data_IF_250490620678
#
_entry.id   IF_250490620678
#
_cell.length_a   1.000
_cell.length_b   1.000
_cell.length_c   1.000
_cell.angle_alpha   90.00
_cell.angle_beta   90.00
_cell.angle_gamma   90.00
#
_symmetry.space_group_name_H-M   'P 1'
#
loop_
_entity.id
_entity.type
_entity.pdbx_description
1 polymer ?
#
# COMPACT_ATOMS: atom_id res chain seq x y z
N UNK A 1 5.09 -4.74 -6.88
CA UNK A 1 5.00 -4.71 -5.41
C UNK A 1 5.78 -6.63 -4.97
N UNK A 2 6.82 -6.44 -4.06
CA UNK A 2 7.61 -7.34 -4.10
C UNK A 2 6.71 -8.30 -3.10
N UNK A 3 7.25 -9.46 -2.53
CA UNK A 3 7.05 -10.12 -0.96
C UNK A 3 8.07 -9.80 0.02
N UNK A 4 7.44 -9.78 0.76
CA UNK A 4 7.98 -8.82 2.41
C UNK A 4 8.46 -9.96 2.81
N UNK A 5 8.39 -11.47 2.88
CA UNK A 5 8.73 -12.68 3.84
C UNK A 5 9.71 -13.46 3.85
N UNK A 6 9.71 -13.54 2.25
CA UNK A 6 11.16 -14.40 1.66
C UNK A 6 12.13 -13.84 0.96
N UNK A 7 11.33 -12.51 0.26
CA UNK A 7 12.32 -11.83 -0.97
C UNK A 7 13.18 -11.31 0.08
N UNK A 8 14.95 -11.33 -0.47
CA UNK A 8 16.46 -11.08 -0.18
C UNK A 8 15.94 -9.61 -0.49
N UNK A 9 16.55 -9.01 0.23
CA UNK A 9 16.34 -7.44 -0.19
C UNK A 9 17.16 -7.01 -1.15
N UNK A 10 18.48 -7.28 -1.61
CA UNK A 10 18.77 -7.32 -3.21
C UNK A 10 18.00 -7.25 -4.06
N UNK A 11 16.85 -8.33 -3.99
CA UNK A 11 16.00 -8.51 -4.92
C UNK A 11 14.81 -7.01 -5.20
N UNK A 12 14.85 -7.24 -4.03
CA UNK A 12 13.65 -5.89 -3.73
C UNK A 12 14.31 -4.74 -4.23
N UNK A 13 15.49 -4.28 -3.79
CA UNK A 13 15.98 -3.22 -4.20
C UNK A 13 16.81 -2.94 -6.01
N UNK A 14 16.66 -4.43 -6.38
CA UNK A 14 16.57 -4.50 -7.72
C UNK A 14 15.38 -4.30 -8.52
N UNK A 15 14.03 -4.67 -8.44
CA UNK A 15 13.03 -4.75 -9.11
C UNK A 15 12.52 -2.98 -8.58
N UNK A 16 12.89 -2.88 -7.43
CA UNK A 16 12.71 -1.15 -7.23
C UNK A 16 13.63 0.07 -8.39
N UNK A 17 14.53 -0.70 -8.79
CA UNK A 17 15.16 0.15 -9.29
C UNK A 17 14.94 0.01 -10.91
N UNK A 18 14.48 -1.52 -11.23
CA UNK A 18 14.29 -1.56 -12.84
C UNK A 18 12.75 -0.68 -12.80
N UNK A 19 12.41 -1.08 -12.00
CA UNK A 19 10.62 0.05 -12.26
C UNK A 19 10.43 1.77 -12.08
N UNK A 20 11.97 2.01 -11.13
CA UNK A 20 12.10 3.61 -11.30
C UNK A 20 13.01 4.13 -12.51
N UNK A 21 13.54 3.25 -12.99
CA UNK A 21 14.51 3.65 -14.43
C UNK A 21 13.80 3.39 -15.37
N UNK A 22 12.99 2.09 -15.33
CA UNK A 22 12.07 2.10 -16.74
C UNK A 22 10.81 3.35 -16.59
N UNK A 23 10.37 3.66 -15.61
CA UNK A 23 9.73 5.28 -15.75
C UNK A 23 10.51 6.29 -15.77
N UNK A 24 11.63 6.76 -15.85
CA UNK A 24 12.47 7.39 -15.51
C UNK A 24 12.57 7.59 -17.26
N UNK A 25 12.80 6.27 -17.91
CA UNK A 25 13.30 6.30 -19.93
C UNK A 25 12.14 6.17 -20.45
N UNK A 26 11.12 6.22 -19.86
CA UNK A 26 9.82 6.28 -21.12
C UNK A 26 8.71 7.27 -20.87
N UNK A 27 8.92 7.61 -19.57
CA UNK A 27 7.95 9.04 -18.91
C UNK A 27 8.76 10.08 -19.13
N UNK A 28 9.75 9.86 -18.71
CA UNK A 28 10.98 11.31 -18.52
C UNK A 28 10.64 11.38 -16.70
N UNK A 29 12.15 11.88 -16.49
CA UNK A 29 12.25 12.54 -14.61
C UNK A 29 11.81 13.65 -14.39
N UNK A 30 11.15 15.36 -15.25
CA UNK A 30 10.36 15.83 -15.51
C UNK A 30 9.04 15.70 -14.58
N UNK A 31 8.49 14.59 -15.30
CA UNK A 31 6.93 14.71 -15.60
C UNK A 31 6.61 14.03 -14.00
N UNK A 32 7.55 12.79 -13.78
CA UNK A 32 7.17 12.13 -12.68
C UNK A 32 8.59 11.40 -11.64
N UNK A 33 8.01 11.15 -10.73
CA UNK A 33 8.74 10.25 -9.56
C UNK A 33 7.67 10.24 -8.52
N UNK A 34 7.33 8.57 -7.86
CA UNK A 34 7.21 8.29 -7.30
C UNK A 34 7.29 8.55 -6.10
N UNK A 35 6.68 9.10 -4.92
CA UNK A 35 6.65 9.50 -3.55
C UNK A 35 5.70 8.15 -2.61
N UNK A 36 5.00 7.61 -2.94
CA UNK A 36 4.01 6.94 -2.25
C UNK A 36 4.07 5.38 -3.00
N UNK A 37 4.44 4.49 -1.95
CA UNK A 37 4.67 3.05 -2.09
C UNK A 37 2.92 2.10 -1.64
N UNK A 38 2.44 1.34 -2.48
CA UNK A 38 1.58 1.04 -2.44
C UNK A 38 1.72 -1.04 -2.58
N UNK A 39 1.21 -1.34 -0.95
CA UNK A 39 1.76 -2.94 -0.74
C UNK A 39 0.48 -3.25 -0.03
N UNK A 40 -0.59 -3.85 -1.31
CA UNK A 40 -1.77 -4.64 -0.78
C UNK A 40 -1.89 -6.04 -0.52
N UNK A 41 -1.36 -6.75 -1.54
CA UNK A 41 -1.24 -7.94 -1.36
C UNK A 41 -0.04 -8.92 -1.06
N UNK A 42 0.72 -8.87 -0.18
CA UNK A 42 1.88 -9.00 0.27
C UNK A 42 1.20 -10.26 1.98
N UNK A 43 1.69 -11.05 2.09
CA UNK A 43 1.02 -12.04 3.01
C UNK A 43 1.97 -11.73 4.47
N UNK A 44 2.05 -10.31 4.75
CA UNK A 44 2.61 -10.03 5.71
C UNK A 44 3.62 -9.14 5.77
N UNK A 45 4.14 -8.19 6.25
CA UNK A 45 4.82 -6.70 6.36
C UNK A 45 6.09 -7.05 7.20
N UNK A 46 7.21 -6.49 6.44
CA UNK A 46 8.53 -6.20 6.90
C UNK A 46 9.15 -5.58 6.86
N UNK A 47 9.87 -4.73 8.19
CA UNK A 47 10.62 -3.10 8.12
C UNK A 47 11.20 -2.90 7.66
N UNK A 48 12.15 -4.18 6.70
CA UNK A 48 12.55 -4.07 5.51
C UNK A 48 12.18 -2.58 4.90
N UNK A 49 10.85 -3.20 4.23
CA UNK A 49 10.76 -2.35 3.38
C UNK A 49 10.30 -0.84 3.88
N UNK A 50 10.03 -0.32 4.35
CA UNK A 50 10.11 1.28 5.25
C UNK A 50 11.61 1.64 5.00
N UNK A 51 12.74 0.95 5.69
CA UNK A 51 13.87 1.34 5.25
C UNK A 51 14.21 1.82 4.05
N UNK A 52 13.97 0.91 3.31
CA UNK A 52 14.21 0.96 1.45
C UNK A 52 14.04 2.08 1.00
N UNK A 53 12.62 2.02 1.05
CA UNK A 53 11.46 3.28 0.70
C UNK A 53 11.84 4.81 1.32
N UNK A 54 12.03 4.78 2.30
CA UNK A 54 13.00 6.05 2.81
C UNK A 54 14.07 6.74 2.58
N UNK A 55 15.00 5.17 2.01
CA UNK A 55 16.65 5.82 1.45
C UNK A 55 16.26 5.78 0.06
N UNK A 56 14.96 5.52 -0.32
CA UNK A 56 14.79 5.98 -2.08
C UNK A 56 14.07 7.23 -2.30
N UNK A 57 13.51 7.75 -1.12
CA UNK A 57 12.92 9.35 -1.23
C UNK A 57 11.40 9.14 -0.84
N UNK A 58 10.94 7.87 -1.35
CA UNK A 58 9.22 7.51 -0.86
C UNK A 58 9.50 7.79 0.28
N UNK A 59 7.88 8.62 0.84
CA UNK A 59 7.76 9.60 2.43
C UNK A 59 6.10 8.27 2.78
N UNK A 60 5.29 8.20 1.95
CA UNK A 60 4.14 7.36 2.06
C UNK A 60 3.96 5.98 1.66
N UNK A 61 3.52 5.00 2.35
CA UNK A 61 2.94 4.05 1.94
C UNK A 61 1.59 3.40 2.91
N UNK A 62 0.68 2.50 1.67
CA UNK A 62 -0.34 1.86 2.21
C UNK A 62 -0.20 0.22 2.11
N UNK A 63 -0.61 0.20 2.92
CA UNK A 63 -0.54 -1.51 3.47
C UNK A 63 -1.71 -2.09 3.50
N UNK A 64 -1.87 -3.25 3.52
CA UNK A 64 -3.42 -4.50 3.46
C UNK A 64 -2.99 -5.55 4.92
N UNK A 65 -2.41 -6.29 4.08
CA UNK A 65 -2.43 -7.95 4.92
C UNK A 65 -1.52 -7.46 6.23
N UNK A 66 -2.25 -7.65 7.06
CA UNK A 66 -2.03 -7.12 8.78
C UNK A 66 -2.82 -8.60 9.57
N UNK A 67 -2.21 -9.19 10.70
CA UNK A 67 -3.14 -9.74 11.23
C UNK A 67 -4.81 -9.05 11.92
N UNK A 68 -5.38 -9.86 11.42
CA UNK A 68 -7.02 -9.00 11.97
C UNK A 68 -7.31 -9.00 13.25
N UNK A 69 -6.31 -8.99 14.43
CA UNK A 69 -5.96 -9.02 15.61
C UNK A 69 -5.50 -7.85 15.92
N UNK A 70 -4.06 -7.24 14.94
CA UNK A 70 -3.78 -6.09 15.31
C UNK A 70 -4.81 -4.99 14.32
N UNK A 71 -4.92 -5.74 12.96
CA UNK A 71 -5.90 -4.01 12.95
C UNK A 71 -7.62 -3.58 13.72
N UNK A 72 -7.99 -4.84 14.27
CA UNK A 72 -8.88 -4.21 15.41
C UNK A 72 -7.93 -3.39 16.36
N UNK A 73 -6.89 -3.72 17.21
CA UNK A 73 -6.91 -3.22 18.00
C UNK A 73 -6.24 -1.64 17.63
N UNK A 74 -5.97 -1.35 16.57
CA UNK A 74 -5.30 -0.03 16.10
C UNK A 74 -6.51 0.53 15.22
N UNK A 75 -7.44 -0.31 14.96
CA UNK A 75 -8.69 0.48 14.64
C UNK A 75 -9.35 1.08 15.76
N UNK A 76 -9.37 0.36 16.98
CA UNK A 76 -10.24 0.86 18.20
C UNK A 76 -9.53 1.85 19.01
N UNK A 77 -7.69 2.22 18.60
CA UNK A 77 -6.83 2.96 19.18
C UNK A 77 -7.38 4.20 18.35
N UNK A 78 -7.82 3.89 17.05
CA UNK A 78 -7.36 5.25 15.92
C UNK A 78 -5.93 5.61 15.15
N UNK A 79 -4.86 4.31 15.92
CA UNK A 79 -3.48 4.05 15.35
C UNK A 79 -3.66 3.67 13.58
N UNK A 80 -4.30 3.18 12.93
CA UNK A 80 -4.23 3.19 11.77
C UNK A 80 -3.26 3.75 10.50
N UNK A 81 -3.65 5.04 11.20
CA UNK A 81 -2.36 6.05 10.39
C UNK A 81 -1.27 6.02 11.46
N UNK A 82 0.12 5.81 11.23
CA UNK A 82 1.03 5.62 11.72
C UNK A 82 2.51 6.26 11.04
N UNK A 83 3.69 6.73 11.66
CA UNK A 83 4.94 6.29 11.41
C UNK A 83 5.50 5.43 12.08
N UNK A 84 6.32 4.68 10.59
CA UNK A 84 7.04 3.18 10.71
C UNK A 84 8.29 3.65 10.76
N UNK A 85 8.87 2.92 12.12
CA UNK A 85 10.34 3.64 12.33
C UNK A 85 10.67 1.99 12.28
N UNK A 86 11.94 1.92 12.25
CA UNK A 86 13.02 0.71 11.87
C UNK A 86 13.48 0.62 13.60
N UNK A 87 13.45 -1.01 14.09
CA UNK A 87 13.39 -1.19 15.12
C UNK A 87 14.77 -0.46 15.71
N UNK A 88 15.72 -0.82 15.45
CA UNK A 88 17.42 0.28 15.81
C UNK A 88 16.96 1.96 15.99
N UNK A 89 15.92 2.67 15.37
CA UNK A 89 15.33 3.60 15.57
C UNK A 89 15.78 4.67 13.90
N UNK A 90 15.81 6.14 14.31
CA UNK A 90 16.22 6.56 13.31
C UNK A 90 17.12 6.82 12.31
N UNK A 91 18.41 6.33 13.02
CA UNK A 91 19.29 6.78 12.45
C UNK A 91 19.73 7.82 11.30
N UNK A 92 19.42 8.66 11.42
CA UNK A 92 18.99 10.46 10.32
C UNK A 92 18.52 9.43 9.33
N UNK A 93 17.34 8.78 9.14
CA UNK A 93 16.60 8.29 8.11
C UNK A 93 15.42 8.87 8.69
N UNK A 94 14.45 9.57 7.81
CA UNK A 94 13.04 9.57 7.71
C UNK A 94 12.37 8.07 8.28
N UNK A 95 11.38 8.45 9.15
CA UNK A 95 10.21 7.23 9.33
C UNK A 95 9.08 7.55 7.77
N UNK A 96 8.68 6.51 7.96
CA UNK A 96 7.83 5.78 6.80
C UNK A 96 6.08 6.60 7.28
N UNK A 97 5.48 7.52 6.76
CA UNK A 97 4.15 7.68 6.95
C UNK A 97 3.13 6.27 6.48
N UNK A 98 2.58 5.12 7.29
CA UNK A 98 2.04 4.36 6.70
C UNK A 98 0.62 4.18 6.90
N UNK A 99 -0.56 4.45 6.12
CA UNK A 99 -1.49 3.94 6.19
C UNK A 99 -2.34 2.29 6.27
N UNK A 100 -2.63 1.97 7.22
CA UNK A 100 -2.90 0.63 7.48
C UNK A 100 -4.44 0.29 6.76
N UNK A 101 -4.99 -0.17 5.98
CA UNK A 101 -6.41 -0.20 5.56
C UNK A 101 -7.21 -1.05 6.83
N UNK A 102 -8.14 -0.48 7.19
CA UNK A 102 -9.21 -1.31 8.45
C UNK A 102 -9.62 -3.08 8.06
N UNK A 103 -9.77 -2.94 7.05
CA UNK A 103 -10.62 -4.55 7.00
C UNK A 103 -9.69 -5.52 6.59
N UNK A 104 -11.12 -6.51 6.27
CA UNK A 104 -10.46 -7.83 5.60
C UNK A 104 -9.52 -7.99 4.32
N UNK A 105 -10.41 -7.62 3.09
CA UNK A 105 -10.15 -7.25 2.18
C UNK A 105 -9.36 -5.89 1.16
N UNK A 106 -8.72 -5.72 0.54
CA UNK A 106 -8.88 -4.57 -0.40
C UNK A 106 -9.74 -5.00 -1.68
N UNK A 107 -10.86 -5.48 -1.84
CA UNK A 107 -11.88 -5.65 -2.89
C UNK A 107 -12.82 -4.48 -2.36
N UNK A 108 -13.62 -4.28 -3.10
CA UNK A 108 -14.89 -3.08 -3.70
C UNK A 108 -15.57 -3.48 -1.93
N UNK A 109 -16.11 -4.61 -1.78
CA UNK A 109 -16.90 -5.04 -0.55
C UNK A 109 -16.33 -4.61 1.13
N UNK A 110 -14.92 -4.71 0.97
CA UNK A 110 -14.41 -4.63 1.97
C UNK A 110 -13.36 -3.26 2.28
N UNK A 111 -13.67 -2.13 1.05
CA UNK A 111 -13.32 -1.25 1.57
C UNK A 111 -13.83 0.07 1.14
N UNK A 112 -15.43 0.22 1.12
CA UNK A 112 -16.29 1.14 1.22
C UNK A 112 -16.86 1.78 2.78
N UNK A 113 -16.72 0.24 3.82
CA UNK A 113 -16.72 0.47 4.92
C UNK A 113 -17.10 -0.98 5.40
N UNK A 114 -17.77 -0.91 6.53
CA UNK A 114 -17.81 -2.22 7.48
C UNK A 114 -18.24 -3.00 7.30
N UNK A 115 -19.60 -2.95 6.31
CA UNK A 115 -20.33 -3.95 6.29
C UNK A 115 -19.96 -4.45 4.83
N UNK A 116 -19.86 -5.49 4.43
CA UNK A 116 -19.87 -5.89 3.32
C UNK A 116 -20.91 -6.05 2.47
N UNK A 117 -21.96 -5.81 2.94
CA UNK A 117 -23.47 -6.44 1.95
C UNK A 117 -23.97 -5.24 1.62
N UNK A 118 -23.66 -3.82 2.23
CA UNK A 118 -23.93 -2.80 1.63
C UNK A 118 -22.86 -2.70 0.70
N UNK A 119 -21.44 -2.55 0.90
CA UNK A 119 -20.73 -2.29 -0.43
C UNK A 119 -20.53 -2.81 -1.56
N UNK A 120 -20.70 -4.25 -1.18
CA UNK A 120 -21.39 -5.00 -2.73
C UNK A 120 -22.36 -4.62 -3.27
N UNK A 121 -23.01 -3.52 -3.07
CA UNK A 121 -24.68 -2.77 -4.08
C UNK A 121 -23.48 -1.83 -4.55
N UNK A 122 -22.70 -1.51 -4.13
CA UNK A 122 -21.57 -0.23 -5.09
C UNK A 122 -20.37 -0.76 -6.12
N UNK A 123 -20.50 -2.38 -5.92
CA UNK A 123 -19.54 -2.55 -6.82
C UNK A 123 -20.34 -3.41 -8.29
N UNK A 124 -20.31 -1.79 -9.36
CA UNK A 124 -20.89 -2.11 -10.46
C UNK A 124 -20.95 -2.67 -11.37
N UNK A 125 -19.44 -3.84 -11.50
CA UNK A 125 -19.38 -4.93 -12.41
C UNK A 125 -19.86 -6.11 -11.77
N UNK A 126 -20.30 -6.13 -10.52
CA UNK A 126 -20.71 -7.43 -10.05
C UNK A 126 -22.97 -7.20 -10.11
N UNK A 127 -22.78 -6.06 -10.02
CA UNK A 127 -24.63 -5.56 -10.03
C UNK A 127 -25.24 -5.65 -11.51
N UNK A 128 -24.12 -5.73 -12.62
CA UNK A 128 -24.19 -6.42 -14.15
C UNK A 128 -25.37 -7.70 -13.84
N UNK A 129 -25.23 -8.33 -13.29
CA UNK A 129 -25.79 -10.14 -13.26
C UNK A 129 -26.91 -10.24 -12.77
N UNK A 130 -27.64 -9.11 -12.09
CA UNK A 130 -28.66 -9.66 -10.89
C UNK A 130 -29.56 -8.27 -10.93
N UNK A 131 -29.55 -7.40 -12.40
CA UNK A 131 -30.34 -6.02 -12.07
C UNK A 131 -31.44 -6.18 -13.45
N UNK A 132 -32.31 -7.19 -13.32
CA UNK A 132 -33.62 -7.04 -13.98
C UNK A 132 -34.60 -6.35 -12.79
N UNK A 133 -34.72 -5.16 -12.96
CA UNK A 133 -35.95 -4.00 -12.47
C UNK A 133 -35.20 -3.40 -11.18
N UNK A 134 -35.47 -1.88 -11.52
CA UNK A 134 -35.10 -1.01 -10.72
C UNK A 134 -35.52 -0.91 -9.60
N UNK A 135 -35.17 -1.01 -7.74
CA UNK A 135 -35.68 -0.44 -7.50
C UNK A 135 -34.53 0.14 -6.05
N UNK A 136 -33.39 0.41 -6.74
CA UNK A 136 -32.13 0.98 -5.33
C UNK A 136 -32.73 2.27 -4.78
N UNK A 137 -33.69 2.00 -3.86
CA UNK A 137 -34.13 2.75 -2.63
C UNK A 137 -33.10 2.92 -1.72
N UNK A 138 -31.96 2.90 -0.87
CA UNK A 138 -31.28 3.03 0.02
C UNK A 138 -32.04 3.12 1.07
N UNK A 139 -32.84 2.48 1.99
CA UNK A 139 -33.63 2.96 3.20
C UNK A 139 -32.87 2.14 4.01
N UNK A 140 -31.91 3.35 4.89
CA UNK A 140 -31.31 3.35 6.42
C UNK A 140 -32.01 2.75 7.26
N UNK A 141 -31.50 1.60 7.67
CA UNK A 141 -31.20 1.17 8.55
C UNK A 141 -30.06 0.98 9.85
N UNK A 142 -30.42 1.99 10.59
CA UNK A 142 -29.25 2.72 11.28
C UNK A 142 -28.05 1.86 11.90
N UNK A 143 -26.87 2.31 11.60
CA UNK A 143 -25.87 2.10 12.73
C UNK A 143 -24.68 3.57 11.88
N UNK A 144 -24.69 4.39 13.15
CA UNK A 144 -23.41 5.16 12.89
C UNK A 144 -22.10 4.75 12.15
N UNK A 145 -21.91 5.04 10.86
CA UNK A 145 -20.07 4.99 10.31
C UNK A 145 -19.36 6.03 10.21
N UNK A 146 -18.43 6.54 11.15
CA UNK A 146 -18.01 7.76 10.69
C UNK A 146 -16.70 7.49 9.77
N UNK A 147 -16.31 7.92 8.42
CA UNK A 147 -15.22 8.18 7.90
C UNK A 147 -15.34 6.82 6.59
N UNK A 148 -15.92 7.26 5.36
CA UNK A 148 -15.47 6.37 4.66
C UNK A 148 -14.32 6.67 3.86
N UNK A 149 -13.11 5.54 3.85
CA UNK A 149 -11.73 5.93 3.45
C UNK A 149 -11.72 5.02 1.82
N UNK A 150 -12.02 5.68 0.56
CA UNK A 150 -11.79 5.02 -0.24
C UNK A 150 -10.52 4.61 -0.79
N UNK A 151 -10.54 3.47 -1.39
CA UNK A 151 -9.55 2.57 -1.63
C UNK A 151 -10.58 2.61 -3.30
N UNK A 152 -10.34 3.30 -4.13
CA UNK A 152 -10.72 3.17 -5.49
C UNK A 152 -9.62 3.37 -6.44
N UNK A 153 -8.91 2.03 -6.89
CA UNK A 153 -8.13 1.79 -7.69
C UNK A 153 -8.24 0.17 -8.15
N UNK A 154 -9.38 0.18 -9.05
CA UNK A 154 -9.06 -0.99 -10.21
C UNK A 154 -10.41 -0.87 -11.00
N UNK A 155 -9.75 -0.82 -12.50
CA UNK A 155 -10.70 -0.88 -13.42
C UNK A 155 -12.13 0.11 -13.62
N UNK A 156 -11.91 1.25 -14.43
CA UNK A 156 -12.93 1.73 -14.91
C UNK A 156 -12.62 2.58 -15.96
N UNK A 157 -12.55 2.43 -17.24
CA UNK A 157 -11.92 3.52 -18.51
C UNK A 157 -12.66 4.61 -18.63
N UNK A 158 -14.11 3.74 -18.69
CA UNK A 158 -15.12 4.85 -19.28
C UNK A 158 -16.06 5.00 -18.09
N UNK A 159 -16.56 6.24 -18.05
CA UNK A 159 -17.77 6.98 -17.36
C UNK A 159 -17.79 7.73 -16.45
N UNK A 160 -17.66 8.88 -17.43
CA UNK A 160 -18.16 10.37 -17.23
C UNK A 160 -17.54 11.63 -15.96
N UNK A 161 -16.77 12.47 -16.17
CA UNK A 161 -16.45 13.41 -15.44
C UNK A 161 -18.17 13.89 -14.98
N UNK A 162 -17.76 13.05 -13.52
CA UNK A 162 -19.07 14.03 -12.34
C UNK A 162 -18.72 13.89 -11.32
N UNK A 163 -18.57 14.98 -10.73
CA UNK A 163 -18.52 15.22 -8.86
C UNK A 163 -19.88 14.76 -8.49
N UNK A 164 -19.71 13.55 -7.94
CA UNK A 164 -21.26 12.48 -7.26
C UNK A 164 -20.76 13.60 -5.84
N UNK A 165 -21.69 14.31 -5.80
CA UNK A 165 -22.26 15.25 -4.27
C UNK A 165 -23.79 14.17 -4.15
N UNK A 166 -23.15 13.55 -3.20
CA UNK A 166 -24.34 12.62 -2.13
C UNK A 166 -24.76 13.73 -0.96
N UNK A 167 -26.00 14.23 -1.02
CA UNK A 167 -26.85 14.51 0.04
C UNK A 167 -27.00 13.44 1.11
N UNK A 168 -26.22 12.69 1.59
CA UNK A 168 -26.26 11.80 2.63
C UNK A 168 -27.17 12.47 4.10
N UNK A 169 -28.36 12.65 4.19
CA UNK A 169 -28.95 12.68 5.37
C UNK A 169 -28.28 13.76 6.40
N UNK A 170 -28.04 15.35 6.21
CA UNK A 170 -27.70 15.92 7.47
C UNK A 170 -26.39 16.17 6.81
N UNK A 171 -25.06 15.44 6.58
CA UNK A 171 -23.81 15.61 6.24
C UNK A 171 -23.14 16.34 4.89
N UNK A 172 -22.80 17.39 4.65
CA UNK A 172 -22.18 17.71 3.57
C UNK A 172 -20.92 17.16 3.54
N UNK A 173 -21.14 15.79 2.61
CA UNK A 173 -19.70 15.19 2.18
C UNK A 173 -19.32 15.29 0.82
N UNK A 174 -17.95 15.89 0.41
CA UNK A 174 -17.78 16.35 -0.61
C UNK A 174 -16.95 14.58 -1.62
N UNK A 175 -17.53 13.89 -2.74
CA UNK A 175 -16.78 12.75 -3.11
C UNK A 175 -16.20 13.42 -4.30
N UNK A 176 -14.92 12.61 -4.81
CA UNK A 176 -14.21 12.60 -5.57
C UNK A 176 -13.45 11.61 -6.10
N UNK A 177 -13.00 11.31 -7.43
CA UNK A 177 -11.88 10.28 -7.84
C UNK A 177 -10.70 11.54 -7.35
N UNK A 178 -9.57 10.22 -6.83
CA UNK A 178 -8.46 11.04 -6.69
C UNK A 178 -7.54 10.15 -6.76
N UNK A 179 -6.09 9.90 -6.47
CA UNK A 179 -4.80 9.33 -6.35
C UNK A 179 -4.43 8.64 -5.18
N UNK A 180 -4.01 8.08 -5.26
CA UNK A 180 -2.75 7.77 -3.68
C UNK A 180 -2.40 8.88 -3.11
N UNK A 181 -1.67 9.62 -4.07
CA UNK A 181 -0.87 10.82 -3.63
C UNK A 181 -1.91 11.87 -3.39
N UNK A 182 -2.85 12.10 -3.96
CA UNK A 182 -3.90 12.85 -3.31
C UNK A 182 -4.59 12.56 -2.08
N UNK A 183 -4.88 11.75 -1.86
CA UNK A 183 -5.20 11.16 -0.27
C UNK A 183 -4.33 11.74 0.82
N UNK A 184 -2.89 11.18 0.34
CA UNK A 184 -2.29 11.33 1.44
C UNK A 184 -1.79 12.99 1.82
N UNK A 185 -1.90 13.62 0.59
CA UNK A 185 -1.70 15.63 0.86
C UNK A 185 -2.77 15.91 1.06
N UNK A 186 -4.36 15.11 1.38
CA UNK A 186 -5.32 15.53 2.31
C UNK A 186 -5.22 14.93 3.67
N UNK A 187 -4.35 14.35 3.72
CA UNK A 187 -4.07 13.74 5.46
C UNK A 187 -3.14 14.70 6.32
N UNK A 188 -2.22 14.93 5.35
CA UNK A 188 -0.75 16.13 5.57
C UNK A 188 -1.89 17.27 6.31
N UNK A 189 -3.18 17.77 5.31
CA UNK A 189 -3.56 19.33 5.58
C UNK A 189 -4.32 18.52 6.76
N UNK A 190 -4.88 17.73 7.07
CA UNK A 190 -5.88 17.73 7.93
C UNK A 190 -5.54 17.33 8.88
N UNK A 191 -3.63 16.46 9.21
CA UNK A 191 -3.10 16.69 10.81
C UNK A 191 -2.90 18.14 10.99
N UNK A 192 -1.91 18.79 9.94
CA UNK A 192 -1.83 20.22 10.50
C UNK A 192 -2.80 20.98 10.78
N UNK A 193 -3.86 20.71 10.55
CA UNK A 193 -5.00 21.83 10.99
C UNK A 193 -5.21 21.13 12.14
N UNK A 194 -5.57 19.85 12.49
CA UNK A 194 -5.98 19.17 13.80
C UNK A 194 -4.74 19.11 14.92
N UNK A 195 -3.60 19.67 14.63
CA UNK A 195 -2.21 19.84 15.15
C UNK A 195 -2.04 18.05 15.58
N UNK A 196 -2.38 17.14 15.04
CA UNK A 196 -2.30 16.46 15.05
C UNK A 196 -0.90 15.63 15.02
N UNK A 197 -0.68 14.60 16.46
CA UNK A 197 0.84 13.89 15.87
C UNK A 197 0.36 12.40 15.59
N UNK A 198 1.21 12.30 14.40
CA UNK A 198 0.66 10.41 14.21
C UNK A 198 1.58 9.59 15.37
N UNK A 199 0.85 8.42 15.90
CA UNK A 199 1.77 7.50 16.99
C UNK A 199 3.46 6.91 15.72
N UNK A 200 3.91 6.89 16.39
CA UNK A 200 5.62 6.11 16.10
C UNK A 200 5.40 4.50 16.14
N UNK A 201 5.20 3.87 15.29
CA UNK A 201 5.21 2.09 15.43
C UNK A 201 6.38 1.67 14.67
N UNK A 202 7.06 0.77 15.95
CA UNK A 202 8.25 -0.23 15.68
C UNK A 202 7.78 -1.87 15.55
N UNK A 203 8.43 -2.46 14.32
CA UNK A 203 8.06 -4.20 14.30
C UNK A 203 7.54 -4.34 12.94
N UNK A 204 7.82 -5.52 12.81
CA UNK A 204 6.95 -6.22 11.53
C UNK A 204 5.73 -6.77 11.96
N UNK A 205 4.92 -7.25 10.61
CA UNK A 205 3.56 -7.59 10.71
C UNK A 205 3.36 -8.93 10.25
N UNK A 206 4.62 -9.71 10.58
CA UNK A 206 4.45 -11.76 10.73
C UNK A 206 3.67 -11.95 12.05
N UNK A 207 3.22 -13.26 12.05
CA UNK A 207 2.99 -13.97 10.75
C UNK A 207 1.40 -13.46 10.73
N UNK A 208 0.88 -12.57 9.12
CA UNK A 208 -0.49 -12.92 8.79
C UNK A 208 -1.25 -13.68 9.13
N UNK A 209 -2.63 -13.32 9.69
CA UNK A 209 -3.80 -14.26 9.51
C UNK A 209 -4.83 -13.68 9.10
N UNK A 210 -5.86 -13.67 7.92
CA UNK A 210 -6.48 -13.40 7.18
C UNK A 210 -7.77 -13.52 8.54
N UNK A 211 -7.97 -14.66 9.10
CA UNK A 211 -9.20 -15.40 9.74
C UNK A 211 -8.71 -16.33 10.50
N UNK A 212 -9.77 -16.22 12.16
CA UNK A 212 -9.35 -17.45 13.03
C UNK A 212 -8.01 -18.18 13.59
N UNK A 213 -7.65 -19.51 13.13
CA UNK A 213 -6.30 -19.63 13.24
C UNK A 213 -5.50 -20.06 12.19
N UNK A 214 -5.81 -19.62 10.84
CA UNK A 214 -5.35 -19.33 9.54
C UNK A 214 -4.01 -18.60 9.32
N UNK A 215 -3.08 -19.24 9.98
CA UNK A 215 -1.66 -18.50 9.61
C UNK A 215 -1.15 -18.92 8.48
N UNK A 216 -0.70 -17.57 7.96
CA UNK A 216 0.11 -18.20 6.49
C UNK A 216 1.39 -18.15 6.57
N UNK A 217 1.86 -18.96 7.27
CA UNK A 217 3.22 -19.17 7.52
C UNK A 217 3.70 -20.50 6.54
N UNK A 218 2.75 -20.78 5.84
CA UNK A 218 2.97 -21.97 4.94
C UNK A 218 3.40 -21.65 3.91
N UNK A 219 3.68 -20.54 3.03
CA UNK A 219 4.56 -20.19 2.42
C UNK A 219 6.25 -19.63 2.39
N UNK A 220 6.48 -19.43 3.50
CA UNK A 220 7.96 -19.06 4.03
C UNK A 220 8.73 -20.42 3.69
N UNK A 221 8.17 -21.91 3.30
CA UNK A 221 8.84 -23.01 2.83
C UNK A 221 8.49 -23.22 1.50
N UNK A 222 8.15 -22.42 0.27
CA UNK A 222 7.48 -22.79 -0.35
C UNK A 222 8.04 -22.95 -1.82
N UNK A 223 9.67 -22.34 -1.83
CA UNK A 223 10.48 -22.65 -2.82
C UNK A 223 11.72 -21.26 -2.17
N UNK A 224 12.83 -21.28 -3.01
CA UNK A 224 13.73 -20.49 -2.41
C UNK A 224 14.91 -20.20 -3.99
N UNK A 225 14.51 -19.00 -4.02
CA UNK A 225 15.21 -18.05 -5.34
C UNK A 225 16.50 -17.06 -5.24
N UNK A 226 17.18 -17.94 -4.21
CA UNK A 226 18.07 -16.83 -3.43
C UNK A 226 19.73 -17.28 -4.88
N UNK A 227 19.40 -18.63 -5.49
CA UNK A 227 20.82 -19.05 -6.02
C UNK A 227 21.02 -17.77 -7.66
N UNK A 228 19.33 -17.88 -7.77
CA UNK A 228 19.29 -16.62 -9.03
C UNK A 228 19.66 -15.37 -9.17
N UNK A 229 19.36 -14.84 -7.61
CA UNK A 229 20.29 -13.39 -7.03
C UNK A 229 21.37 -13.44 -7.12
N UNK A 230 21.62 -14.59 -6.36
CA UNK A 230 22.98 -14.23 -6.31
C UNK A 230 24.24 -14.53 -8.07
N UNK A 231 23.58 -15.31 -9.00
CA UNK A 231 23.84 -15.41 -10.11
C UNK A 231 23.93 -14.01 -10.98
N UNK A 232 22.95 -13.16 -10.75
CA UNK A 232 22.62 -11.94 -11.61
C UNK A 232 23.68 -11.23 -10.95
N UNK A 233 23.81 -10.95 -9.87
CA UNK A 233 24.66 -10.00 -8.91
C UNK A 233 26.20 -10.25 -9.73
N UNK A 234 26.84 -11.75 -9.32
CA UNK A 234 27.59 -12.24 -10.01
C UNK A 234 28.23 -11.41 -11.48
N UNK A 235 27.30 -11.63 -12.36
CA UNK A 235 27.06 -11.40 -13.82
C UNK A 235 27.23 -9.88 -13.85
N UNK A 236 26.36 -9.35 -13.43
CA UNK A 236 26.56 -8.02 -13.36
C UNK A 236 28.22 -7.18 -12.75
N UNK A 237 28.86 -7.94 -11.71
CA UNK A 237 29.78 -7.56 -11.50
C UNK A 237 31.21 -7.71 -12.99
N UNK A 238 30.92 -9.25 -13.00
CA UNK A 238 31.70 -9.46 -14.13
C UNK A 238 31.22 -8.62 -15.61
N UNK A 239 30.52 -7.87 -15.37
CA UNK A 239 30.72 -6.74 -16.98
C UNK A 239 30.88 -5.33 -16.47
N UNK A 240 30.89 -5.09 -15.54
CA UNK A 240 31.42 -3.69 -14.77
C UNK A 240 32.98 -3.72 -14.87
N UNK A 241 33.54 -4.60 -14.52
CA UNK A 241 34.83 -5.38 -14.07
C UNK A 241 35.69 -6.37 -15.34
N UNK A 242 35.53 -6.05 -16.76
CA UNK A 242 35.94 -6.91 -17.95
C UNK A 242 37.47 -7.47 -17.29
N UNK A 243 37.68 -8.42 -16.81
CA UNK A 243 38.74 -9.00 -16.99
C UNK A 243 39.79 -8.81 -18.44
N UNK A 244 40.19 -7.72 -17.69
CA UNK A 244 41.11 -7.64 -19.25
C UNK A 244 41.73 -5.84 -19.31
N UNK A 245 40.93 -4.57 -18.13
CA UNK A 245 41.80 -3.32 -18.05
C UNK A 245 42.38 -3.18 -16.83
N UNK A 246 42.78 -4.07 -16.50
CA UNK A 246 43.37 -3.58 -14.93
C UNK A 246 44.70 -3.24 -16.18
N UNK A 247 45.38 -2.38 -16.37
CA UNK A 247 46.84 -1.31 -16.81
C UNK A 247 47.05 -0.58 -15.23
N UNK A 248 48.11 -1.43 -14.45
CA UNK A 248 48.17 -1.18 -13.25
C UNK A 248 49.20 0.40 -13.74
N UNK A 249 48.74 1.23 -13.90
CA UNK A 249 49.48 2.49 -14.02
C UNK A 249 50.12 2.37 -12.50
N UNK A 250 51.88 2.36 -12.20
CA UNK A 250 52.42 2.54 -11.17
C UNK A 250 52.60 3.90 -11.83
N UNK A 251 53.54 4.80 -10.47
CA UNK A 251 53.64 5.88 -10.94
C UNK A 251 54.95 5.85 -11.68
#
# INVERSE_FOLDING_TARGET
>A
MTDEANAHYFSIITELMEGHEFLRNHIGTESYTPTTHWSIDPFGLSPTLPYLLSASNISNAAVQRVHYSVKKYLAKNKQLEFMWRQLWGSHGKRDIRTHMFPFYSYDIPHSCGPDPSVCCQFDFAYVKLYCSELLCCVTSTGRRANFIKPTFFLYLWEMTLGTISYLLCGLIINARFGTLNDYFVELDRSLRADQKVLPVLSGDFFTYADRDDHYWSGSFFSLDDVILSFTIFSRQISKVFPVGSCVMQYP
#
